data_IF_570429606960
#
_entry.id   IF_570429606960
#
_cell.length_a   1.000
_cell.length_b   1.000
_cell.length_c   1.000
_cell.angle_alpha   90.00
_cell.angle_beta   90.00
_cell.angle_gamma   90.00
#
_symmetry.space_group_name_H-M   'P 1'
#
loop_
_entity.id
_entity.type
_entity.pdbx_description
1 polymer ?
#
# COMPACT_ATOMS: atom_id res chain seq x y z
N UNK A 1 31.90 12.12 34.42
CA UNK A 1 32.69 12.75 33.34
C UNK A 1 32.68 11.61 32.22
N UNK A 2 31.89 10.12 32.53
CA UNK A 2 32.01 8.93 32.16
C UNK A 2 30.54 8.58 31.37
N UNK A 3 29.78 9.17 31.39
CA UNK A 3 27.84 8.80 30.89
C UNK A 3 27.45 8.95 29.37
N UNK A 4 28.71 9.89 28.86
CA UNK A 4 28.56 10.38 27.83
C UNK A 4 29.19 9.76 26.33
N UNK A 5 29.88 8.67 26.83
CA UNK A 5 30.19 8.15 25.85
C UNK A 5 29.50 6.40 25.07
N UNK A 6 28.61 6.05 25.89
CA UNK A 6 28.04 5.08 25.50
C UNK A 6 26.53 5.65 24.36
N UNK A 7 26.41 6.52 24.42
CA UNK A 7 25.00 6.78 23.40
C UNK A 7 25.48 7.07 22.38
N UNK A 8 26.91 7.54 22.36
CA UNK A 8 27.43 8.08 20.95
C UNK A 8 28.09 6.49 20.06
N UNK A 9 28.09 5.15 20.97
CA UNK A 9 28.68 3.87 20.15
C UNK A 9 27.51 3.00 20.15
N UNK A 10 25.89 3.10 20.01
CA UNK A 10 25.29 2.57 19.73
C UNK A 10 24.38 3.73 18.76
N UNK A 11 24.33 4.45 18.59
CA UNK A 11 24.19 5.24 17.75
C UNK A 11 24.86 5.28 16.43
N UNK A 12 26.46 5.02 16.60
CA UNK A 12 26.94 5.14 15.38
C UNK A 12 27.28 3.47 15.02
N UNK A 13 26.58 2.44 15.65
CA UNK A 13 27.10 1.38 15.07
C UNK A 13 25.13 1.32 14.39
N UNK A 14 24.33 1.07 14.96
CA UNK A 14 22.89 1.52 14.55
C UNK A 14 23.12 2.18 12.99
N UNK A 15 23.78 3.42 12.91
CA UNK A 15 23.30 4.12 11.71
C UNK A 15 24.44 3.43 10.96
N UNK A 16 25.63 2.83 10.90
CA UNK A 16 26.84 1.39 10.56
C UNK A 16 26.15 0.45 10.00
N UNK A 17 25.14 -0.23 10.62
CA UNK A 17 24.08 -1.26 10.46
C UNK A 17 23.26 -0.85 9.31
N UNK A 18 22.10 0.10 9.64
CA UNK A 18 21.27 0.95 8.68
C UNK A 18 21.74 1.53 7.39
N UNK A 19 22.81 1.82 7.15
CA UNK A 19 23.72 1.68 6.15
C UNK A 19 23.95 0.72 5.04
N UNK A 20 24.31 -0.42 5.64
CA UNK A 20 24.35 -2.06 5.31
C UNK A 20 23.48 -2.32 4.98
N UNK A 21 22.35 -2.11 5.60
CA UNK A 21 21.19 -2.93 5.83
C UNK A 21 20.50 -2.01 4.07
N UNK A 22 20.50 -0.98 4.11
CA UNK A 22 19.87 -0.13 3.19
C UNK A 22 20.66 -0.61 1.47
N UNK A 23 21.62 -0.63 1.68
CA UNK A 23 22.51 -0.44 0.80
C UNK A 23 22.64 -2.66 0.41
N UNK A 24 22.14 -3.25 0.70
CA UNK A 24 21.31 -4.82 0.49
C UNK A 24 20.27 -4.66 0.53
N UNK A 25 19.70 -4.10 0.88
CA UNK A 25 18.33 -3.78 0.82
C UNK A 25 17.11 -2.73 -0.67
N UNK A 26 17.93 -3.38 -1.78
CA UNK A 26 17.20 -3.15 -2.96
C UNK A 26 16.61 -4.60 -3.31
N UNK A 27 15.85 -5.72 -2.20
CA UNK A 27 14.94 -6.31 -1.46
C UNK A 27 13.48 -6.30 -1.10
N UNK A 28 13.95 -5.07 -0.10
CA UNK A 28 12.53 -5.22 0.73
C UNK A 28 10.83 -4.71 0.13
N UNK A 29 10.92 -5.43 -0.82
CA UNK A 29 9.63 -5.10 -1.90
C UNK A 29 8.62 -4.71 -0.57
N UNK A 30 8.08 -3.83 -0.35
CA UNK A 30 7.14 -3.51 0.96
C UNK A 30 5.84 -3.11 -0.41
N UNK A 31 5.43 -3.31 -1.21
CA UNK A 31 4.42 -2.60 -1.91
C UNK A 31 2.98 -3.11 -1.97
N UNK A 32 2.29 -2.58 -1.17
CA UNK A 32 1.05 -2.99 -0.49
C UNK A 32 -0.01 -2.41 -1.57
N UNK A 33 -0.13 -3.04 -2.90
CA UNK A 33 -1.74 -2.35 -3.83
C UNK A 33 -2.58 -3.37 -3.47
N UNK A 34 -3.46 -3.08 -2.60
CA UNK A 34 -4.57 -3.06 -2.14
C UNK A 34 -5.41 -2.90 -3.73
N UNK A 35 -5.22 -3.85 -4.79
CA UNK A 35 -6.51 -3.09 -5.90
C UNK A 35 -7.51 -4.40 -6.19
N UNK A 36 -8.90 -4.18 -6.40
CA UNK A 36 -9.81 -5.08 -6.70
C UNK A 36 -9.61 -6.24 -7.38
N UNK A 37 -9.25 -7.29 -6.71
CA UNK A 37 -10.18 -8.52 -8.09
C UNK A 37 -11.57 -8.47 -8.14
N UNK A 38 -12.02 -8.10 -9.77
CA UNK A 38 -13.64 -7.95 -9.86
C UNK A 38 -14.05 -9.21 -9.47
N UNK A 39 -13.45 -10.49 -9.45
CA UNK A 39 -14.20 -11.73 -9.81
C UNK A 39 -14.54 -12.10 -8.55
N UNK A 40 -15.75 -12.56 -7.91
CA UNK A 40 -17.09 -13.66 -7.78
C UNK A 40 -18.81 -13.45 -7.46
N UNK A 41 -19.01 -14.27 -8.34
CA UNK A 41 -20.57 -14.48 -7.93
C UNK A 41 -21.73 -13.98 -8.98
N UNK A 42 -22.01 -14.75 -9.93
CA UNK A 42 -23.08 -14.71 -10.31
C UNK A 42 -23.64 -13.56 -11.91
N UNK A 43 -22.51 -12.40 -11.39
CA UNK A 43 -22.58 -11.70 -12.52
C UNK A 43 -21.50 -11.81 -13.51
N UNK A 44 -20.85 -12.87 -13.73
CA UNK A 44 -19.62 -13.28 -13.99
C UNK A 44 -19.52 -13.96 -15.51
N UNK A 45 -20.73 -15.01 -15.49
CA UNK A 45 -20.75 -15.77 -17.00
C UNK A 45 -21.48 -14.82 -18.02
N UNK A 46 -21.89 -13.81 -17.75
CA UNK A 46 -22.45 -13.31 -18.68
C UNK A 46 -21.43 -11.73 -19.25
N UNK A 47 -20.21 -12.10 -18.60
CA UNK A 47 -18.84 -11.01 -18.50
C UNK A 47 -17.98 -11.96 -19.70
N UNK A 48 -17.88 -12.93 -19.94
CA UNK A 48 -17.22 -13.98 -21.02
C UNK A 48 -17.01 -13.35 -22.40
N UNK A 49 -18.01 -12.55 -23.06
CA UNK A 49 -18.31 -12.58 -24.25
C UNK A 49 -18.16 -11.47 -25.30
N UNK A 50 -18.19 -9.92 -24.00
CA UNK A 50 -17.67 -8.64 -24.60
C UNK A 50 -17.10 -7.96 -24.15
N UNK A 51 -16.44 -6.89 -24.51
CA UNK A 51 -15.94 -5.72 -24.21
C UNK A 51 -16.74 -4.80 -23.59
N UNK A 52 -15.88 -4.42 -22.42
CA UNK A 52 -17.34 -4.07 -21.27
C UNK A 52 -16.69 -2.51 -21.28
N UNK A 53 -17.66 -1.05 -21.56
CA UNK A 53 -17.38 0.27 -21.66
C UNK A 53 -17.52 0.43 -20.15
N UNK A 54 -16.68 1.48 -19.76
CA UNK A 54 -16.52 2.13 -18.16
C UNK A 54 -17.74 2.12 -17.59
N UNK A 55 -18.98 2.53 -18.03
CA UNK A 55 -20.43 3.15 -17.76
C UNK A 55 -20.96 1.62 -17.44
N UNK A 56 -20.54 0.42 -18.25
CA UNK A 56 -21.39 -0.78 -17.53
C UNK A 56 -20.69 -1.64 -16.90
N UNK A 57 -19.57 -0.85 -15.96
CA UNK A 57 -18.47 -1.41 -15.33
C UNK A 57 -18.92 -0.79 -13.99
N UNK A 58 -18.89 0.67 -14.01
CA UNK A 58 -19.67 1.52 -12.73
C UNK A 58 -20.81 1.05 -12.71
N UNK A 59 -21.90 0.82 -13.11
CA UNK A 59 -22.92 0.91 -12.61
C UNK A 59 -23.24 -0.67 -12.44
N UNK A 60 -22.43 -1.40 -13.21
CA UNK A 60 -22.70 -3.14 -12.16
C UNK A 60 -22.04 -2.77 -11.05
N UNK A 61 -21.31 -1.98 -10.54
CA UNK A 61 -20.76 -2.15 -9.13
C UNK A 61 -21.51 -1.00 -8.44
N UNK A 62 -22.07 -0.37 -8.99
CA UNK A 62 -22.96 0.96 -8.30
C UNK A 62 -24.16 0.57 -8.01
N UNK A 63 -24.67 -0.58 -8.77
CA UNK A 63 -26.47 -0.36 -8.22
C UNK A 63 -26.24 -2.18 -7.59
N UNK A 64 -27.35 -1.87 -6.51
CA UNK A 64 -28.00 -2.48 -5.57
C UNK A 64 -27.68 -2.01 -4.28
N UNK A 65 -27.34 -2.50 -3.18
CA UNK A 65 -27.06 -2.46 -1.62
C UNK A 65 -25.76 -3.76 -1.40
N UNK A 66 -24.90 -2.85 -1.18
CA UNK A 66 -23.60 -3.91 -0.94
C UNK A 66 -23.76 -4.65 0.16
N UNK A 67 -23.21 -6.30 0.14
CA UNK A 67 -23.66 -7.54 1.22
C UNK A 67 -22.55 -7.47 1.77
N UNK A 68 -20.92 -7.16 1.37
CA UNK A 68 -19.80 -7.69 1.56
C UNK A 68 -18.66 -6.27 1.55
N UNK A 69 -18.02 -6.72 2.18
CA UNK A 69 -16.23 -5.88 2.33
C UNK A 69 -16.19 -4.97 1.32
N UNK A 70 -15.84 -6.62 0.27
CA UNK A 70 -15.49 -6.41 -1.00
C UNK A 70 -16.27 -5.57 -1.77
N UNK A 71 -17.72 -5.64 -2.03
CA UNK A 71 -18.86 -5.16 -2.53
C UNK A 71 -18.44 -3.73 -2.06
N UNK A 72 -18.89 -3.51 -1.04
CA UNK A 72 -18.46 -1.86 -0.13
C UNK A 72 -17.55 -1.11 -1.21
N UNK A 73 -15.81 -1.56 -1.00
CA UNK A 73 -14.59 -1.44 -1.94
C UNK A 73 -15.23 -1.31 -3.04
N UNK A 74 -15.43 -2.16 -3.66
CA UNK A 74 -16.03 -2.08 -5.28
C UNK A 74 -16.56 -1.40 -5.31
N UNK A 75 -17.74 -0.89 -4.98
CA UNK A 75 -18.55 0.32 -5.18
C UNK A 75 -17.83 1.84 -4.84
N UNK A 76 -17.37 1.78 -3.86
CA UNK A 76 -16.23 3.32 -3.29
C UNK A 76 -15.44 3.51 -4.83
N UNK A 77 -14.85 2.35 -4.62
CA UNK A 77 -13.58 2.31 -5.87
C UNK A 77 -14.57 3.09 -7.01
N UNK A 78 -15.39 2.35 -8.10
CA UNK A 78 -16.19 2.57 -9.07
C UNK A 78 -16.75 4.35 -9.07
N UNK A 79 -17.19 4.46 -8.20
CA UNK A 79 -17.55 6.06 -7.29
C UNK A 79 -16.52 6.92 -7.76
N UNK A 80 -14.95 6.42 -6.70
CA UNK A 80 -13.50 7.08 -6.96
C UNK A 80 -13.65 7.64 -8.45
N UNK A 81 -13.56 6.51 -9.18
CA UNK A 81 -12.48 6.41 -10.51
C UNK A 81 -13.89 7.47 -11.45
N UNK A 82 -14.86 8.09 -11.06
CA UNK A 82 -15.93 9.12 -11.67
C UNK A 82 -15.31 10.44 -11.84
N UNK A 83 -14.44 10.47 -10.75
CA UNK A 83 -14.08 12.04 -10.38
C UNK A 83 -12.21 12.06 -11.53
N UNK A 84 -11.77 11.12 -12.09
CA UNK A 84 -10.71 11.19 -13.10
C UNK A 84 -11.34 10.44 -14.51
N UNK A 85 -11.38 11.76 -15.57
CA UNK A 85 -11.75 11.28 -16.98
C UNK A 85 -10.65 10.50 -17.50
N UNK A 86 -9.40 10.43 -17.19
CA UNK A 86 -8.27 9.46 -17.83
C UNK A 86 -8.69 8.17 -17.76
N UNK A 87 -9.53 7.77 -16.25
CA UNK A 87 -9.59 6.38 -16.04
C UNK A 87 -10.43 5.84 -17.22
N UNK A 88 -11.74 6.86 -17.55
CA UNK A 88 -12.91 6.21 -18.25
C UNK A 88 -11.98 6.11 -19.95
N UNK A 89 -10.97 7.20 -20.23
CA UNK A 89 -10.40 7.42 -21.30
C UNK A 89 -9.74 5.86 -21.99
N UNK A 90 -8.96 5.33 -20.89
CA UNK A 90 -8.32 3.99 -20.85
C UNK A 90 -8.92 3.27 -21.38
N UNK A 91 -10.25 3.22 -20.16
CA UNK A 91 -11.00 1.52 -20.88
C UNK A 91 -11.57 1.85 -22.37
N UNK A 92 -12.24 2.84 -22.90
CA UNK A 92 -12.75 3.22 -23.86
C UNK A 92 -11.25 3.34 -25.07
N UNK A 93 -9.94 3.35 -24.95
CA UNK A 93 -8.81 3.18 -25.75
C UNK A 93 -8.51 1.73 -25.65
N UNK A 94 -9.40 1.18 -24.72
CA UNK A 94 -8.66 -0.74 -24.62
C UNK A 94 -9.66 -1.38 -24.58
N UNK A 95 -10.60 -1.35 -25.62
CA UNK A 95 -12.39 -2.16 -25.63
C UNK A 95 -12.06 -3.58 -25.59
N UNK A 96 -10.66 -4.02 -26.63
CA UNK A 96 -10.41 -5.41 -26.31
C UNK A 96 -9.60 -5.98 -25.38
N UNK A 97 -9.89 -5.11 -24.37
CA UNK A 97 -8.74 -5.70 -23.05
C UNK A 97 -9.48 -6.91 -22.62
N UNK A 98 -9.39 -7.79 -22.15
CA UNK A 98 -9.69 -8.73 -21.45
C UNK A 98 -10.02 -8.74 -19.96
N UNK A 99 -10.70 -9.38 -19.02
CA UNK A 99 -10.72 -8.50 -17.88
C UNK A 99 -9.97 -9.29 -16.65
N UNK A 100 -8.88 -10.26 -16.91
CA UNK A 100 -8.08 -10.54 -16.24
C UNK A 100 -6.59 -9.50 -16.95
N UNK A 101 -6.22 -9.23 -17.51
CA UNK A 101 -5.24 -8.45 -18.06
C UNK A 101 -5.97 -6.86 -17.98
N UNK A 102 -7.21 -6.26 -17.39
CA UNK A 102 -7.29 -5.32 -17.37
C UNK A 102 -7.41 -5.14 -16.04
N UNK A 103 -7.23 -6.22 -14.95
CA UNK A 103 -7.08 -6.23 -13.66
C UNK A 103 -5.87 -6.44 -13.00
N UNK A 104 -4.85 -6.88 -14.17
CA UNK A 104 -4.00 -6.83 -13.91
C UNK A 104 -2.72 -5.50 -14.22
N UNK A 105 -3.07 -4.75 -15.75
CA UNK A 105 -2.89 -3.33 -15.65
C UNK A 105 -3.39 -2.34 -14.77
N UNK A 106 -4.45 -2.78 -13.97
CA UNK A 106 -4.90 -1.84 -12.99
C UNK A 106 -4.25 -1.45 -12.24
N UNK A 107 -3.71 -2.98 -11.57
CA UNK A 107 -2.89 -3.26 -10.26
C UNK A 107 -1.19 -2.51 -10.70
N UNK A 108 -0.89 -2.65 -11.55
CA UNK A 108 0.14 -2.33 -11.84
C UNK A 108 0.69 -1.23 -12.54
N UNK A 109 -0.42 0.07 -12.77
CA UNK A 109 -0.41 1.62 -13.17
C UNK A 109 -0.78 1.61 -11.76
N UNK A 110 -1.32 1.30 -10.75
CA UNK A 110 -2.34 1.88 -8.99
C UNK A 110 -0.46 1.85 -9.01
N UNK A 111 0.15 0.51 -8.76
CA UNK A 111 1.52 0.37 -8.39
C UNK A 111 2.44 1.85 -8.55
N UNK A 112 2.44 1.58 -9.72
CA UNK A 112 3.32 2.92 -10.27
C UNK A 112 3.20 3.93 -9.79
N UNK A 113 2.00 4.33 -10.06
CA UNK A 113 1.24 5.76 -9.83
C UNK A 113 1.62 5.94 -8.31
N UNK A 114 1.21 5.64 -7.44
CA UNK A 114 1.39 6.08 -5.98
C UNK A 114 2.71 6.95 -5.61
N UNK A 115 3.84 7.00 -6.47
CA UNK A 115 4.99 7.85 -6.33
C UNK A 115 5.06 8.83 -6.84
N UNK A 116 3.60 9.30 -7.49
CA UNK A 116 3.01 9.76 -7.85
C UNK A 116 1.96 11.33 -7.56
N UNK A 117 1.20 10.22 -6.34
CA UNK A 117 0.68 11.48 -5.28
C UNK A 117 1.50 12.42 -4.42
N UNK A 118 0.49 13.07 -3.56
CA UNK A 118 0.68 13.97 -3.14
C UNK A 118 1.34 13.16 -2.03
N UNK A 119 2.30 14.01 -0.70
CA UNK A 119 2.66 13.44 0.92
C UNK A 119 1.38 13.28 1.47
N UNK A 120 0.13 14.17 1.40
CA UNK A 120 -0.94 13.65 2.24
C UNK A 120 -1.61 13.03 1.59
N UNK A 121 -1.86 12.15 0.35
CA UNK A 121 -2.16 11.20 -0.09
C UNK A 121 -1.64 9.62 0.83
N UNK A 122 -0.06 9.96 0.29
CA UNK A 122 0.73 8.69 1.70
C UNK A 122 0.39 8.81 2.57
N UNK A 123 0.57 9.61 3.26
CA UNK A 123 0.28 9.79 4.75
C UNK A 123 -0.91 9.37 5.10
N UNK A 124 -2.17 9.53 4.61
CA UNK A 124 -3.29 9.14 4.78
C UNK A 124 -3.58 7.47 4.16
N UNK A 125 -2.79 7.18 3.20
CA UNK A 125 -2.73 5.63 2.83
C UNK A 125 -1.92 4.75 3.55
N UNK A 126 -0.90 5.31 4.55
CA UNK A 126 -0.09 5.06 5.58
C UNK A 126 -1.35 4.46 6.85
N UNK A 127 -1.64 5.63 7.23
CA UNK A 127 -2.58 5.40 8.29
C UNK A 127 -3.89 4.84 8.25
N UNK A 128 -4.53 4.62 7.09
CA UNK A 128 -5.55 3.44 6.71
C UNK A 128 -5.02 1.92 6.59
N UNK A 129 -3.60 2.04 6.22
CA UNK A 129 -3.14 0.34 6.11
C UNK A 129 -2.50 0.07 7.58
N UNK A 130 -2.48 1.59 8.53
CA UNK A 130 -1.84 0.82 9.12
C UNK A 130 -3.56 0.06 10.34
N UNK A 131 -4.61 1.04 10.13
CA UNK A 131 -5.82 0.55 10.91
C UNK A 131 -6.20 -1.02 10.10
N UNK A 132 -5.92 -1.07 8.90
CA UNK A 132 -6.13 -2.39 8.68
C UNK A 132 -5.44 -3.50 9.07
N UNK A 133 -4.36 -3.34 8.82
CA UNK A 133 -3.32 -4.59 9.53
C UNK A 133 -3.25 -4.58 11.22
N UNK A 134 -3.66 -3.75 11.57
CA UNK A 134 -3.75 -3.65 13.20
C UNK A 134 -4.93 -5.32 13.82
N UNK A 135 -5.89 -4.84 13.00
CA UNK A 135 -6.74 -5.88 13.72
C UNK A 135 -6.77 -7.34 12.84
N UNK A 136 -6.14 -7.15 11.80
CA UNK A 136 -5.97 -8.40 10.31
C UNK A 136 -5.46 -9.43 11.17
N UNK A 137 -5.67 -10.67 11.01
CA UNK A 137 -4.99 -12.05 10.81
C UNK A 137 -3.59 -11.78 10.53
N UNK A 138 -2.94 -13.07 11.40
CA UNK A 138 -1.42 -12.64 10.90
C UNK A 138 -1.39 -13.37 9.65
N UNK A 139 -1.42 -14.31 8.88
CA UNK A 139 -1.63 -14.36 7.48
C UNK A 139 -2.01 -13.31 6.42
N UNK A 140 -3.16 -12.60 6.67
CA UNK A 140 -3.61 -11.22 5.87
C UNK A 140 -2.27 -9.95 6.10
N UNK A 141 -2.01 -9.83 7.35
CA UNK A 141 -1.24 -9.09 7.42
C UNK A 141 0.22 -8.91 7.22
N UNK A 142 0.97 -10.37 6.94
CA UNK A 142 2.19 -10.74 6.38
C UNK A 142 1.81 -10.71 4.84
N UNK A 143 0.47 -10.54 3.72
CA UNK A 143 0.34 -10.74 2.99
C UNK A 143 0.49 -9.40 2.70
N UNK A 144 -0.41 -8.35 3.16
CA UNK A 144 0.44 -7.03 3.37
C UNK A 144 1.48 -6.26 3.02
N UNK A 145 2.17 -6.37 4.43
CA UNK A 145 3.76 -6.76 4.75
C UNK A 145 4.43 -7.09 2.87
N UNK A 146 4.39 -8.30 2.10
CA UNK A 146 5.01 -8.70 1.24
C UNK A 146 4.43 -8.30 0.02
N UNK A 147 3.46 -7.68 0.11
CA UNK A 147 3.29 -7.19 -1.70
C UNK A 147 2.18 -7.70 -1.96
N UNK A 148 1.72 -8.97 -1.47
CA UNK A 148 1.16 -10.11 -2.65
C UNK A 148 -0.29 -10.34 -1.52
N UNK A 149 -0.87 -9.90 -1.44
CA UNK A 149 -2.52 -9.80 -1.06
C UNK A 149 -3.23 -10.26 -1.55
N UNK A 150 -3.35 -12.03 -1.60
CA UNK A 150 -5.11 -12.93 -2.14
C UNK A 150 -5.96 -12.09 -2.33
N UNK A 151 -6.76 -11.66 -3.58
CA UNK A 151 -8.08 -11.08 -3.64
C UNK A 151 -9.38 -11.80 -1.92
N UNK A 152 -9.14 -13.08 -1.24
CA UNK A 152 -9.93 -13.64 -0.24
C UNK A 152 -9.38 -12.78 0.97
N UNK A 153 -8.15 -12.72 0.97
CA UNK A 153 -7.66 -11.87 2.12
C UNK A 153 -7.86 -10.18 1.88
N UNK A 154 -7.95 -9.61 0.81
CA UNK A 154 -8.21 -8.68 0.25
C UNK A 154 -9.54 -7.90 1.23
N UNK A 155 -10.62 -9.11 0.67
CA UNK A 155 -11.81 -9.37 1.33
C UNK A 155 -12.25 -9.17 2.80
N UNK A 156 -11.20 -10.09 3.32
CA UNK A 156 -11.36 -9.49 4.92
C UNK A 156 -10.83 -8.81 5.81
N UNK A 157 -9.59 -8.05 4.82
CA UNK A 157 -9.58 -6.55 5.39
C UNK A 157 -10.19 -5.52 5.17
N UNK A 158 -10.78 -5.27 3.86
CA UNK A 158 -11.54 -4.41 3.55
C UNK A 158 -13.09 -4.50 4.26
N UNK A 159 -13.53 -5.61 4.95
CA UNK A 159 -14.96 -6.20 5.39
C UNK A 159 -14.53 -5.20 6.76
N UNK A 160 -13.61 -5.37 7.66
CA UNK A 160 -13.36 -4.30 8.50
C UNK A 160 -13.06 -3.40 8.38
N UNK A 161 -13.29 -2.12 7.38
CA UNK A 161 -12.93 -1.15 7.39
C UNK A 161 -14.69 -0.41 6.98
N UNK A 162 -14.65 0.74 7.63
CA UNK A 162 -16.03 1.68 8.17
C UNK A 162 -15.93 2.44 6.03
N UNK A 163 -16.90 2.81 5.98
CA UNK A 163 -17.58 3.27 4.89
C UNK A 163 -16.47 4.40 4.46
N UNK A 164 -16.30 5.38 5.67
CA UNK A 164 -15.75 6.25 5.56
C UNK A 164 -14.23 6.34 4.95
N UNK A 165 -13.29 5.11 5.48
CA UNK A 165 -12.18 4.73 5.56
C UNK A 165 -12.45 3.92 4.15
N UNK A 166 -13.08 3.60 3.61
CA UNK A 166 -12.84 2.72 2.59
C UNK A 166 -13.19 3.08 1.20
N UNK A 167 -14.04 4.86 1.13
CA UNK A 167 -13.94 5.58 0.63
C UNK A 167 -12.94 6.70 0.49
N UNK A 168 -12.08 7.07 1.50
CA UNK A 168 -10.83 7.62 0.97
C UNK A 168 -10.01 6.60 0.60
N UNK A 169 -9.69 5.39 1.01
CA UNK A 169 -8.59 4.48 0.52
C UNK A 169 -9.11 4.18 -1.10
N UNK A 170 -10.32 3.93 -1.42
CA UNK A 170 -10.54 4.02 -2.85
C UNK A 170 -10.33 5.24 -3.46
N UNK A 171 -10.32 6.51 -3.10
CA UNK A 171 -10.01 7.72 -4.01
C UNK A 171 -8.46 7.92 -4.14
N UNK A 172 -7.79 7.31 -2.77
CA UNK A 172 -6.35 7.08 -2.96
C UNK A 172 -5.81 6.12 -4.35
N UNK A 173 -6.28 5.02 -4.33
CA UNK A 173 -6.42 4.14 -5.37
C UNK A 173 -6.57 4.46 -6.55
N UNK A 174 -7.70 5.22 -6.82
CA UNK A 174 -7.97 5.39 -8.22
C UNK A 174 -7.54 6.92 -8.59
N UNK A 175 -6.48 8.01 -7.58
CA UNK A 175 -5.69 8.78 -7.89
C UNK A 175 -4.57 8.41 -8.29
N UNK A 176 -4.13 7.11 -7.71
CA UNK A 176 -2.84 6.55 -8.03
C UNK A 176 -2.98 6.24 -9.55
N UNK A 177 -3.75 5.32 -10.15
CA UNK A 177 -4.40 4.92 -11.60
C UNK A 177 -4.19 6.13 -12.53
N UNK A 178 -4.93 7.41 -12.19
CA UNK A 178 -5.32 8.19 -12.99
C UNK A 178 -3.97 9.35 -12.75
N UNK A 179 -3.20 9.38 -12.23
CA UNK A 179 -1.46 9.76 -12.06
C UNK A 179 -0.68 9.33 -12.96
N UNK A 180 -0.59 7.71 -12.77
CA UNK A 180 -0.14 7.01 -13.67
C UNK A 180 -0.87 7.05 -15.26
N UNK A 181 -2.15 6.89 -15.70
CA UNK A 181 -2.15 7.31 -16.59
C UNK A 181 -2.54 8.41 -17.66
N UNK A 182 -1.97 9.53 -17.03
CA UNK A 182 -1.88 11.19 -17.22
C UNK A 182 -0.24 11.31 -17.17
N UNK A 183 0.35 10.25 -16.68
CA UNK A 183 2.57 10.37 -16.42
C UNK A 183 2.23 11.96 -15.91
N UNK A 184 1.79 12.11 -14.62
CA UNK A 184 1.59 13.81 -13.99
C UNK A 184 1.18 13.42 -13.02
N UNK A 185 1.67 13.98 -11.88
CA UNK A 185 3.31 14.12 -11.43
C UNK A 185 4.14 13.69 -11.65
N UNK A 186 5.59 14.17 -12.30
CA UNK A 186 6.20 13.14 -12.28
C UNK A 186 6.50 12.32 -11.38
N UNK A 187 6.99 11.03 -11.65
CA UNK A 187 7.27 9.80 -10.37
C UNK A 187 8.43 10.73 -9.09
N UNK A 188 8.10 10.59 -7.53
CA UNK A 188 9.12 10.93 -6.56
C UNK A 188 9.84 9.65 -5.92
N UNK A 189 10.88 10.09 -5.36
CA UNK A 189 11.95 9.40 -4.92
C UNK A 189 12.22 10.02 -3.54
N UNK A 190 12.09 9.03 -2.20
CA UNK A 190 12.73 9.66 -1.40
C UNK A 190 14.20 9.48 -1.10
N UNK A 191 15.31 10.61 -0.63
CA UNK A 191 16.44 10.55 -0.59
C UNK A 191 17.10 9.61 0.57
N UNK A 192 17.88 8.42 0.19
CA UNK A 192 18.37 7.72 0.85
C UNK A 192 18.63 7.70 2.48
N UNK A 193 19.29 9.08 2.54
CA UNK A 193 19.57 9.90 3.76
C UNK A 193 18.17 9.90 4.31
N UNK A 194 17.61 10.63 3.94
CA UNK A 194 15.94 11.08 4.27
C UNK A 194 15.32 9.80 4.93
N UNK A 195 15.08 8.41 3.65
CA UNK A 195 14.35 7.44 4.91
C UNK A 195 15.96 6.58 5.74
N UNK A 196 16.81 7.25 5.91
CA UNK A 196 17.37 6.25 6.80
C UNK A 196 17.00 7.17 8.18
N UNK A 197 17.22 8.35 8.26
CA UNK A 197 17.08 9.31 9.23
C UNK A 197 15.11 8.67 9.56
N UNK A 198 14.24 8.52 8.95
CA UNK A 198 12.81 8.41 9.28
C UNK A 198 12.99 7.01 10.23
N UNK A 199 14.00 6.17 9.79
CA UNK A 199 14.04 4.52 10.14
C UNK A 199 14.89 4.73 11.67
N UNK A 200 15.45 5.92 11.92
CA UNK A 200 16.70 6.54 12.98
C UNK A 200 15.14 6.77 14.03
N UNK A 201 14.73 7.62 13.48
CA UNK A 201 13.30 8.13 14.29
C UNK A 201 12.63 7.25 14.75
N UNK A 202 12.02 6.43 14.36
CA UNK A 202 11.15 5.50 14.21
C UNK A 202 11.84 4.05 15.37
N UNK A 203 13.10 3.77 14.92
CA UNK A 203 13.67 3.12 15.60
C UNK A 203 13.66 3.53 17.31
N UNK A 204 14.24 4.81 17.80
CA UNK A 204 13.85 5.34 18.49
C UNK A 204 12.86 4.61 19.53
N UNK A 205 11.38 4.69 19.41
CA UNK A 205 10.23 4.38 19.66
C UNK A 205 9.92 2.95 19.79
N UNK A 206 10.88 2.22 19.59
CA UNK A 206 10.69 0.97 19.74
C UNK A 206 11.41 -0.05 20.79
N UNK A 207 12.61 0.63 20.85
CA UNK A 207 14.07 -0.07 21.65
C UNK A 207 14.79 -0.44 20.66
N UNK A 208 15.73 -0.93 21.38
CA UNK A 208 17.64 -1.20 20.61
C UNK A 208 16.95 -3.02 20.45
N UNK A 209 16.38 -3.90 21.11
CA UNK A 209 16.11 -4.78 20.05
C UNK A 209 15.19 -5.03 19.25
N UNK A 210 14.05 -4.35 19.37
CA UNK A 210 13.21 -4.15 18.45
C UNK A 210 13.59 -3.78 17.41
N UNK A 211 14.22 -2.49 17.54
CA UNK A 211 14.73 -1.99 16.08
C UNK A 211 15.51 -2.55 15.54
N UNK A 212 16.03 -3.45 16.18
CA UNK A 212 17.20 -4.50 15.34
C UNK A 212 16.37 -5.52 14.38
N UNK A 213 15.67 -6.28 15.52
CA UNK A 213 14.77 -7.33 14.98
C UNK A 213 13.57 -6.68 14.01
N UNK A 214 13.19 -5.28 13.64
CA UNK A 214 12.41 -4.37 12.39
C UNK A 214 13.65 -4.69 11.40
N UNK A 215 14.60 -4.07 11.42
CA UNK A 215 15.68 -3.59 10.69
C UNK A 215 16.30 -5.36 10.02
N UNK A 216 16.02 -6.24 10.71
CA UNK A 216 16.44 -7.54 9.81
C UNK A 216 15.31 -8.36 9.66
N UNK A 217 14.40 -8.29 10.14
CA UNK A 217 12.82 -8.51 9.21
C UNK A 217 13.05 -8.06 7.49
N UNK A 218 13.26 -6.66 7.70
CA UNK A 218 12.99 -5.92 7.06
C UNK A 218 13.79 -6.52 5.56
N UNK A 219 14.91 -6.96 5.74
CA UNK A 219 15.63 -6.97 5.01
C UNK A 219 15.27 -8.67 4.15
N UNK A 220 14.47 -9.76 4.75
CA UNK A 220 14.17 -10.60 3.70
C UNK A 220 12.52 -10.95 4.04
N UNK A 221 11.86 -9.82 4.49
CA UNK A 221 10.38 -10.21 4.95
C UNK A 221 9.21 -11.30 4.23
N UNK A 222 10.11 -11.75 3.07
CA UNK A 222 9.50 -12.87 2.07
C UNK A 222 9.66 -14.09 2.35
N UNK A 223 10.88 -14.26 3.05
CA UNK A 223 11.16 -15.36 3.64
C UNK A 223 10.45 -15.77 5.25
N UNK A 224 9.94 -14.91 5.77
CA UNK A 224 9.35 -14.85 7.11
C UNK A 224 8.19 -15.88 7.52
N UNK A 225 7.97 -16.43 8.52
CA UNK A 225 6.86 -16.76 9.20
C UNK A 225 5.97 -15.81 9.07
N UNK A 226 4.37 -16.19 8.55
CA UNK A 226 3.67 -14.97 8.77
C UNK A 226 2.99 -14.50 10.24
N UNK A 227 3.42 -14.86 10.85
CA UNK A 227 3.76 -14.12 12.74
C UNK A 227 5.00 -13.03 12.77
N UNK A 228 6.10 -13.39 12.19
CA UNK A 228 6.91 -12.25 12.24
C UNK A 228 6.70 -11.45 11.30
N UNK A 229 6.46 -11.41 9.87
CA UNK A 229 6.21 -10.67 8.98
C UNK A 229 4.94 -9.57 8.84
N UNK A 230 3.56 -10.34 10.25
CA UNK A 230 2.69 -9.59 10.99
C UNK A 230 3.55 -8.51 11.54
N UNK A 231 3.87 -8.92 12.73
CA UNK A 231 4.47 -8.58 13.30
C UNK A 231 5.29 -7.02 13.26
N UNK A 232 6.41 -7.14 12.26
CA UNK A 232 7.01 -6.36 11.13
C UNK A 232 6.23 -5.17 10.70
N UNK A 233 5.24 -6.13 9.89
CA UNK A 233 4.27 -4.88 8.92
C UNK A 233 3.71 -4.01 10.00
N UNK A 234 2.89 -4.76 11.40
CA UNK A 234 2.58 -3.58 11.91
C UNK A 234 2.95 -2.96 13.07
N UNK A 235 4.49 -2.95 13.28
CA UNK A 235 5.43 -2.16 13.94
C UNK A 235 5.61 -1.08 12.78
N UNK A 236 6.01 -1.37 11.65
CA UNK A 236 6.57 -0.16 10.14
C UNK A 236 4.77 0.47 10.34
N UNK A 237 3.85 0.13 9.75
CA UNK A 237 3.01 1.25 9.52
C UNK A 237 2.53 1.70 11.33
N UNK A 238 2.60 1.31 12.38
CA UNK A 238 2.34 1.74 13.45
C UNK A 238 3.52 2.91 13.64
N UNK A 239 4.41 2.43 13.79
CA UNK A 239 5.35 3.82 14.57
C UNK A 239 5.62 4.52 13.06
N UNK A 240 5.48 4.43 11.78
CA UNK A 240 5.78 4.91 10.56
C UNK A 240 4.52 5.99 10.54
N UNK A 241 3.10 6.03 11.05
CA UNK A 241 1.95 6.52 11.51
C UNK A 241 2.06 7.60 12.77
N UNK A 242 2.83 7.60 13.13
CA UNK A 242 3.56 7.99 14.68
C UNK A 242 4.55 8.83 15.04
N UNK A 243 5.25 9.26 13.68
CA UNK A 243 6.62 10.00 12.92
C UNK A 243 5.88 11.24 12.97
N UNK A 244 7.08 12.04 13.13
CA UNK A 244 6.67 13.76 12.88
C UNK A 244 6.83 14.37 11.63
N UNK A 245 6.01 15.05 11.36
CA UNK A 245 6.26 15.81 9.78
C UNK A 245 7.08 14.99 8.83
N UNK A 246 8.24 15.29 8.41
CA UNK A 246 9.22 15.22 7.60
C UNK A 246 9.41 13.79 7.42
N UNK A 247 9.71 13.01 8.46
CA UNK A 247 10.08 11.92 8.49
C UNK A 247 8.62 10.68 7.78
N UNK A 248 7.37 11.10 8.87
CA UNK A 248 6.49 10.58 8.63
C UNK A 248 5.90 10.61 6.75
N UNK A 249 6.48 11.85 6.21
CA UNK A 249 6.08 11.92 4.96
C UNK A 249 7.33 11.08 3.82
N UNK A 250 8.68 11.22 4.40
CA UNK A 250 9.65 10.55 3.67
C UNK A 250 9.03 8.80 3.74
N UNK A 251 9.07 8.44 4.81
CA UNK A 251 8.39 6.92 5.05
C UNK A 251 7.18 5.92 4.14
N UNK A 252 6.33 7.64 4.60
CA UNK A 252 4.96 7.02 3.17
C UNK A 252 5.27 7.08 1.86
N UNK A 253 5.99 7.86 1.66
CA UNK A 253 7.03 7.82 -0.40
C UNK A 253 7.72 6.62 0.11
N UNK A 254 8.37 7.14 0.92
CA UNK A 254 9.53 5.05 0.84
C UNK A 254 8.73 3.67 0.28
N UNK A 255 7.52 3.71 1.27
CA UNK A 255 6.68 2.42 1.57
C UNK A 255 5.60 3.04 0.06
N UNK A 256 5.87 3.32 -1.17
CA UNK A 256 5.69 2.94 -2.48
C UNK A 256 6.42 2.60 -3.58
N UNK A 257 7.94 3.17 -2.57
CA UNK A 257 9.00 2.36 -3.98
C UNK A 257 9.59 1.25 -3.67
N UNK A 258 9.87 0.64 -5.08
CA UNK A 258 10.56 -0.65 -5.10
C UNK A 258 11.75 -0.53 -5.03
#
# INVERSE_FOLDING_TARGET
MLISGLVGGVAGALAGFLARTLKAGRYATLACVVVAGLASGLGWRAYEQRPMSYDRVVESLTSGTPATGMERYLRAWALATKAHPEIRHWFESTPGMKPDERELEIRLKTRSGLNRLSDEQLVQRMELLSRMVEKAEAMDCAAVGRGDLPQESLGRLVNGMDDASLQRFSDIVASSLAAELRQSPEPRTSAEEDVTQAFVELNSGIGAEQAQRLADNLQDLGALTDEEACWTTRTLYRQGSALQDRDRRTLALALTND
#
